data_IF_064157211040
#
_entry.id   IF_064157211040
#
_cell.length_a   1.000
_cell.length_b   1.000
_cell.length_c   1.000
_cell.angle_alpha   90.00
_cell.angle_beta   90.00
_cell.angle_gamma   90.00
#
_symmetry.space_group_name_H-M   'P 1'
#
loop_
_entity.id
_entity.type
_entity.pdbx_description
1 polymer ?
#
# COMPACT_ATOMS: atom_id res chain seq x y z
N UNK A 1 25.67 -12.98 55.01
CA UNK A 1 25.79 -11.57 54.01
C UNK A 1 24.95 -12.26 53.17
N UNK A 2 23.50 -11.62 52.34
CA UNK A 2 22.55 -12.01 51.60
C UNK A 2 23.15 -11.19 50.24
N UNK A 3 23.68 -11.76 49.44
CA UNK A 3 23.84 -11.66 47.82
C UNK A 3 22.72 -11.32 47.23
N UNK A 4 22.14 -9.40 47.01
CA UNK A 4 20.70 -9.97 46.44
C UNK A 4 21.27 -9.22 44.68
N UNK A 5 21.32 -10.02 44.35
CA UNK A 5 21.22 -9.91 42.43
C UNK A 5 20.28 -9.18 42.37
N UNK A 6 20.46 -7.31 42.44
CA UNK A 6 19.72 -6.79 41.49
C UNK A 6 19.23 -6.75 39.83
N UNK A 7 18.98 -7.88 39.91
CA UNK A 7 18.39 -8.28 37.76
C UNK A 7 18.06 -6.87 37.75
N UNK A 8 19.27 -6.75 36.38
CA UNK A 8 19.72 -5.87 35.64
C UNK A 8 18.60 -4.84 34.69
N UNK A 9 17.82 -4.52 35.17
CA UNK A 9 16.56 -3.80 34.71
C UNK A 9 17.17 -2.26 33.74
N UNK A 10 18.51 -2.93 33.75
CA UNK A 10 19.47 -2.04 32.96
C UNK A 10 19.85 -2.73 31.80
N UNK A 11 19.00 -3.83 31.57
CA UNK A 11 19.21 -4.82 30.26
C UNK A 11 18.29 -3.23 29.08
N UNK A 12 19.05 -2.95 28.99
CA UNK A 12 18.77 -1.57 28.06
C UNK A 12 18.94 -2.29 25.71
N UNK A 13 18.45 -4.05 26.46
CA UNK A 13 18.39 -4.17 24.91
C UNK A 13 17.22 -5.02 24.84
N UNK A 14 16.40 -4.62 23.96
CA UNK A 14 15.11 -5.34 23.18
C UNK A 14 14.05 -6.25 23.92
N UNK A 15 13.52 -5.61 25.22
CA UNK A 15 12.01 -6.10 25.55
C UNK A 15 11.17 -5.01 24.34
N UNK A 16 11.03 -5.85 23.12
CA UNK A 16 9.73 -5.49 22.07
C UNK A 16 8.62 -5.49 23.03
N UNK A 17 7.38 -4.69 22.83
CA UNK A 17 6.27 -4.92 23.73
C UNK A 17 6.02 -6.12 22.62
N UNK A 18 4.96 -6.75 23.33
CA UNK A 18 4.23 -7.68 23.00
C UNK A 18 3.48 -7.55 21.24
N UNK A 19 3.49 -6.24 20.58
CA UNK A 19 3.15 -6.18 19.19
C UNK A 19 4.32 -5.84 18.22
N UNK A 20 5.69 -6.17 18.94
CA UNK A 20 6.98 -5.71 18.39
C UNK A 20 7.66 -4.67 18.27
N UNK A 21 6.87 -3.55 18.87
CA UNK A 21 7.72 -2.29 19.02
C UNK A 21 9.10 -1.77 20.02
N UNK A 22 10.22 -1.74 19.30
CA UNK A 22 11.45 -2.10 20.32
C UNK A 22 11.37 -0.54 21.29
N UNK A 23 10.67 0.40 20.98
CA UNK A 23 10.77 2.11 21.83
C UNK A 23 9.71 1.92 22.74
N UNK A 24 9.23 2.91 23.37
CA UNK A 24 9.09 3.50 24.43
C UNK A 24 7.16 3.19 23.75
N UNK A 25 6.56 2.67 24.90
CA UNK A 25 4.92 2.18 24.40
C UNK A 25 3.92 3.32 24.93
N UNK A 26 4.27 4.76 24.44
CA UNK A 26 3.54 6.13 24.39
C UNK A 26 3.03 6.40 22.85
N UNK A 27 3.10 5.70 22.31
CA UNK A 27 2.15 5.56 21.03
C UNK A 27 0.71 6.31 21.25
N UNK A 28 0.13 6.59 20.67
CA UNK A 28 -1.39 7.00 20.72
C UNK A 28 -2.34 6.08 19.68
N UNK A 29 -1.86 5.46 18.67
CA UNK A 29 -2.49 4.72 17.79
C UNK A 29 -1.49 3.44 17.69
N UNK A 30 -1.96 2.50 17.83
CA UNK A 30 -1.53 1.17 16.88
C UNK A 30 -2.40 0.35 16.13
N UNK A 31 -1.95 -0.02 14.98
CA UNK A 31 -2.83 -1.04 13.93
C UNK A 31 -1.69 -1.60 13.78
N UNK A 32 -2.24 -2.94 14.10
CA UNK A 32 -1.85 -4.36 13.48
C UNK A 32 -2.37 -5.49 13.11
N UNK A 33 -1.95 -5.08 11.48
CA UNK A 33 -2.66 -5.67 10.47
C UNK A 33 -2.86 -7.05 10.51
N UNK A 34 -1.74 -7.82 10.97
CA UNK A 34 -1.43 -8.94 11.11
C UNK A 34 -2.02 -9.61 11.85
N UNK A 35 -2.37 -9.00 13.16
CA UNK A 35 -3.30 -9.95 14.25
C UNK A 35 -4.03 -9.34 14.07
N UNK A 36 -5.10 -8.18 13.66
CA UNK A 36 -5.84 -7.95 13.80
C UNK A 36 -5.97 -7.05 15.20
N UNK A 37 -5.18 -6.59 15.55
CA UNK A 37 -5.07 -5.47 16.71
C UNK A 37 -5.23 -4.26 16.66
N UNK A 38 -6.36 -3.61 16.59
CA UNK A 38 -6.06 -2.00 16.48
C UNK A 38 -6.77 -1.25 18.41
N UNK A 39 -5.36 -0.17 18.22
CA UNK A 39 -4.98 -0.01 19.76
C UNK A 39 -4.98 1.92 19.75
N UNK A 40 -5.98 2.20 20.49
CA UNK A 40 -5.55 3.35 20.72
C UNK A 40 -5.48 3.73 22.34
N UNK A 41 -4.75 4.62 22.65
CA UNK A 41 -4.04 5.01 23.96
C UNK A 41 -5.04 6.60 24.57
N UNK A 42 -5.17 6.69 25.31
CA UNK A 42 -5.76 7.82 25.86
C UNK A 42 -5.23 8.08 27.25
N UNK A 43 -4.47 8.90 27.81
CA UNK A 43 -3.34 8.94 28.79
C UNK A 43 -3.23 8.03 29.66
N UNK A 44 -3.67 6.89 30.13
CA UNK A 44 -3.42 5.97 30.71
C UNK A 44 -3.70 4.32 30.46
N UNK A 45 -4.90 4.28 29.93
CA UNK A 45 -5.71 3.47 29.09
C UNK A 45 -5.39 2.71 27.91
N UNK A 46 -5.06 1.37 27.26
CA UNK A 46 -5.12 1.42 25.98
C UNK A 46 -6.57 0.98 25.72
N UNK A 47 -7.27 1.23 24.64
CA UNK A 47 -8.40 0.91 24.49
C UNK A 47 -8.11 -0.04 22.96
N UNK A 48 -9.52 -1.29 23.14
CA UNK A 48 -9.38 -2.20 21.82
C UNK A 48 -10.51 -1.41 20.96
N UNK A 49 -10.18 -1.34 19.96
CA UNK A 49 -10.78 -0.69 18.86
C UNK A 49 -11.43 -1.60 17.67
N UNK A 50 -12.36 -1.49 16.97
CA UNK A 50 -12.38 -2.25 15.59
C UNK A 50 -11.42 -1.26 14.57
N UNK A 51 -11.07 -2.00 13.51
CA UNK A 51 -10.36 -1.48 12.22
C UNK A 51 -10.77 0.09 11.40
N UNK A 52 -12.56 -0.29 11.72
CA UNK A 52 -12.94 0.78 10.89
C UNK A 52 -13.47 2.25 11.84
N UNK A 53 -13.03 2.08 13.15
CA UNK A 53 -13.15 3.77 14.12
C UNK A 53 -11.88 3.85 14.21
N UNK A 54 -10.80 3.57 13.08
CA UNK A 54 -9.18 4.35 13.18
C UNK A 54 -8.67 4.48 11.82
N UNK A 55 -10.02 3.45 10.85
CA UNK A 55 -9.59 3.92 9.71
C UNK A 55 -10.58 4.02 8.82
N UNK A 56 -11.10 5.31 7.58
CA UNK A 56 -11.61 5.66 6.39
C UNK A 56 -10.59 4.75 5.74
N UNK A 57 -11.81 3.94 4.80
CA UNK A 57 -11.36 3.35 3.34
C UNK A 57 -12.62 3.79 2.27
N UNK A 58 -11.91 4.25 1.39
CA UNK A 58 -12.65 4.47 0.63
C UNK A 58 -12.06 2.86 -0.79
N UNK A 59 -12.86 2.14 -0.84
CA UNK A 59 -12.14 1.10 -2.11
C UNK A 59 -13.65 0.18 -2.65
N UNK A 60 -13.32 -0.11 -3.56
CA UNK A 60 -14.10 -0.28 -4.52
C UNK A 60 -13.83 -1.81 -5.11
N UNK A 61 -12.34 -2.23 -4.73
CA UNK A 61 -12.38 -4.09 -4.91
C UNK A 61 -12.62 -5.05 -3.45
N UNK A 62 -13.40 -5.36 -3.68
CA UNK A 62 -13.79 -6.54 -2.35
C UNK A 62 -13.03 -7.53 -2.66
N UNK A 63 -12.04 -8.16 -2.94
CA UNK A 63 -11.32 -9.48 -3.09
C UNK A 63 -10.43 -9.37 -2.03
N UNK A 64 -10.29 -10.67 -1.26
CA UNK A 64 -9.20 -10.71 -0.24
C UNK A 64 -9.29 -12.18 -0.12
N UNK A 65 -7.73 -12.11 0.54
CA UNK A 65 -7.62 -13.88 1.34
C UNK A 65 -7.54 -13.68 2.74
N UNK A 66 -8.01 -14.75 3.40
CA UNK A 66 -7.96 -14.37 5.12
C UNK A 66 -6.73 -15.35 4.92
N UNK A 67 -6.40 -15.19 6.23
CA UNK A 67 -4.77 -16.05 6.83
C UNK A 67 -4.79 -17.17 6.45
N UNK A 68 -5.80 -18.06 6.24
CA UNK A 68 -5.71 -19.32 6.01
C UNK A 68 -5.97 -19.86 4.83
N UNK A 69 -5.62 -18.47 3.53
CA UNK A 69 -5.83 -18.45 2.34
C UNK A 69 -7.10 -18.91 2.03
N UNK A 70 -8.09 -18.71 2.39
CA UNK A 70 -9.55 -19.20 1.95
C UNK A 70 -9.58 -17.44 1.18
N UNK A 71 -10.43 -17.50 0.38
CA UNK A 71 -10.88 -16.10 -0.76
C UNK A 71 -12.33 -15.62 0.22
N UNK A 72 -12.76 -15.20 0.04
CA UNK A 72 -13.69 -13.96 0.90
C UNK A 72 -13.97 -12.91 -0.10
N UNK A 73 -15.28 -12.18 -0.07
CA UNK A 73 -15.20 -10.90 -0.77
C UNK A 73 -16.18 -10.28 0.65
N UNK A 74 -15.61 -9.00 0.32
CA UNK A 74 -15.91 -7.69 1.47
C UNK A 74 -16.70 -6.91 1.06
N UNK A 75 -17.58 -6.42 2.02
CA UNK A 75 -18.24 -5.68 2.03
C UNK A 75 -17.43 -3.88 1.14
N UNK A 76 -18.24 -2.98 0.43
CA UNK A 76 -17.59 -1.54 -0.25
C UNK A 76 -17.38 -1.59 1.27
N UNK A 77 -16.32 -0.27 0.80
CA UNK A 77 -15.57 0.91 1.99
C UNK A 77 -14.69 -0.30 3.22
N UNK A 78 -14.56 -1.01 3.36
CA UNK A 78 -14.39 -1.88 4.30
C UNK A 78 -12.23 -2.06 3.68
N UNK A 79 -11.73 -1.88 4.83
CA UNK A 79 -10.24 -2.44 4.14
C UNK A 79 -10.10 -3.95 3.87
N UNK A 80 -9.04 -3.95 3.22
CA UNK A 80 -8.78 -4.96 2.63
C UNK A 80 -7.43 -6.01 3.35
N UNK A 81 -7.89 -6.53 4.10
CA UNK A 81 -6.90 -7.01 5.04
C UNK A 81 -6.69 -8.49 4.15
N UNK A 82 -5.57 -9.12 3.57
CA UNK A 82 -5.85 -9.77 2.56
C UNK A 82 -4.22 -10.72 2.99
N UNK A 83 -4.25 -12.01 2.63
CA UNK A 83 -2.73 -12.66 2.63
C UNK A 83 -2.47 -12.43 1.06
N UNK A 84 -0.58 -11.99 1.33
CA UNK A 84 -0.46 -11.66 0.20
C UNK A 84 -0.49 -13.02 -0.92
N UNK A 85 -0.48 -13.30 -2.54
CA UNK A 85 -0.49 -13.93 -3.41
C UNK A 85 0.08 -15.25 -3.16
N UNK A 86 1.47 -14.92 -2.54
CA UNK A 86 2.45 -15.72 -2.53
C UNK A 86 2.08 -16.69 -1.24
N UNK A 87 1.15 -16.48 -0.10
CA UNK A 87 0.53 -16.99 0.82
C UNK A 87 1.64 -16.82 2.55
N UNK A 88 2.35 -15.53 2.26
CA UNK A 88 3.26 -15.38 3.17
C UNK A 88 3.19 -14.65 4.24
N UNK A 89 2.45 -13.64 3.96
CA UNK A 89 2.16 -12.37 4.38
C UNK A 89 0.77 -11.95 4.40
N UNK A 90 0.06 -11.64 5.97
CA UNK A 90 -1.10 -11.15 5.93
C UNK A 90 -1.06 -9.98 6.68
N UNK A 91 -1.98 -8.47 5.45
CA UNK A 91 -2.06 -7.58 6.46
C UNK A 91 -2.73 -6.90 5.58
N UNK A 92 -2.85 -5.11 4.90
CA UNK A 92 -3.55 -4.35 4.87
C UNK A 92 -2.95 -4.53 3.45
N UNK A 93 -3.36 -5.13 1.99
CA UNK A 93 -3.42 -5.13 0.60
C UNK A 93 -3.98 -3.67 0.14
N UNK A 94 -2.56 -2.75 0.07
CA UNK A 94 -2.69 -1.08 -0.88
C UNK A 94 -3.15 -1.80 -2.08
N UNK A 95 -3.35 -1.76 -3.10
CA UNK A 95 -3.18 -1.98 -4.14
C UNK A 95 -3.85 -0.64 -5.24
N UNK A 96 -3.12 -0.03 -6.49
CA UNK A 96 -3.80 1.18 -7.10
C UNK A 96 -5.06 0.41 -7.80
N UNK A 97 -5.98 1.81 -7.44
CA UNK A 97 -7.21 1.30 -8.18
C UNK A 97 -7.00 1.15 -9.86
N UNK A 98 -7.40 0.22 -10.61
CA UNK A 98 -8.04 0.12 -11.74
C UNK A 98 -9.45 0.81 -11.32
N UNK A 99 -9.92 1.83 -12.71
CA UNK A 99 -11.58 1.92 -13.15
C UNK A 99 -12.63 0.64 -12.82
N UNK A 100 -12.59 0.13 -12.00
CA UNK A 100 -13.78 -0.79 -11.77
C UNK A 100 -14.88 -1.17 -13.14
N UNK A 101 -14.52 -1.64 -14.12
CA UNK A 101 -15.82 -2.00 -15.28
C UNK A 101 -15.80 -3.69 -14.43
N UNK A 102 -16.85 -3.81 -13.91
CA UNK A 102 -16.76 -5.35 -12.35
C UNK A 102 -17.56 -6.14 -13.59
N UNK A 103 -17.12 -7.45 -13.98
CA UNK A 103 -17.75 -8.53 -13.86
C UNK A 103 -17.30 -9.60 -12.67
N UNK A 104 -18.00 -9.46 -11.48
CA UNK A 104 -18.26 -10.26 -10.72
C UNK A 104 -18.53 -11.88 -10.77
N UNK A 105 -18.09 -12.84 -10.96
CA UNK A 105 -19.43 -13.84 -10.87
C UNK A 105 -18.72 -14.96 -9.55
N UNK A 106 -19.46 -15.56 -8.71
CA UNK A 106 -18.74 -16.26 -7.54
C UNK A 106 -19.48 -17.79 -8.22
N UNK A 107 -19.83 -18.17 -8.94
CA UNK A 107 -20.43 -19.07 -10.03
C UNK A 107 -20.07 -19.07 -11.39
N UNK A 108 -19.35 -18.09 -11.98
CA UNK A 108 -18.92 -17.86 -12.99
C UNK A 108 -19.17 -19.32 -14.18
N UNK A 109 -19.74 -18.93 -15.63
CA UNK A 109 -20.08 -19.59 -16.48
C UNK A 109 -19.80 -19.35 -17.94
N UNK A 110 -19.17 -20.34 -18.88
CA UNK A 110 -18.57 -19.94 -20.22
C UNK A 110 -19.73 -18.66 -20.47
N UNK A 111 -19.48 -17.49 -21.36
CA UNK A 111 -21.01 -16.50 -21.28
C UNK A 111 -20.25 -15.56 -22.39
N UNK A 112 -20.31 -15.01 -23.25
CA UNK A 112 -19.92 -13.58 -23.74
C UNK A 112 -20.38 -12.85 -22.99
N UNK A 113 -19.81 -11.56 -22.55
CA UNK A 113 -19.73 -10.45 -21.50
C UNK A 113 -19.37 -8.98 -22.66
N UNK A 114 -19.97 -7.98 -22.11
CA UNK A 114 -19.72 -6.49 -23.00
C UNK A 114 -18.67 -5.46 -22.02
N UNK A 115 -17.66 -5.75 -22.77
CA UNK A 115 -16.98 -4.29 -21.98
C UNK A 115 -17.34 -3.26 -22.32
N UNK A 116 -17.93 -2.25 -21.72
CA UNK A 116 -18.75 -1.28 -21.52
C UNK A 116 -17.47 0.07 -21.48
N UNK A 117 -17.45 0.85 -22.45
CA UNK A 117 -16.31 1.70 -22.63
C UNK A 117 -16.10 3.10 -22.07
N UNK A 118 -15.34 3.67 -21.68
CA UNK A 118 -14.84 4.60 -21.09
C UNK A 118 -13.68 5.40 -22.44
N UNK A 119 -13.27 6.81 -22.05
CA UNK A 119 -12.29 7.55 -22.63
C UNK A 119 -10.85 6.61 -22.41
N UNK A 120 -10.47 5.62 -21.53
CA UNK A 120 -9.56 5.14 -21.18
C UNK A 120 -9.73 3.74 -21.01
N UNK A 121 -10.39 3.30 -21.63
CA UNK A 121 -10.97 1.32 -21.48
C UNK A 121 -9.66 1.16 -22.07
N UNK A 122 -8.84 -0.04 -21.16
CA UNK A 122 -8.10 -1.24 -21.28
C UNK A 122 -6.54 -0.95 -20.79
N UNK A 123 -5.60 -1.60 -20.36
CA UNK A 123 -5.84 -3.03 -20.25
C UNK A 123 -7.03 -3.87 -19.97
N UNK A 124 -7.31 -4.59 -19.77
CA UNK A 124 -8.61 -5.44 -18.76
C UNK A 124 -7.80 -6.86 -18.38
N UNK A 125 -7.76 -6.34 -16.71
CA UNK A 125 -7.34 -7.45 -16.14
C UNK A 125 -8.47 -8.89 -15.85
N UNK A 126 -7.67 -10.20 -15.61
CA UNK A 126 -8.30 -11.45 -16.03
C UNK A 126 -7.80 -11.95 -14.34
N UNK A 127 -8.68 -12.20 -13.35
CA UNK A 127 -8.09 -12.72 -11.90
C UNK A 127 -9.17 -13.74 -11.59
N UNK A 128 -8.61 -14.86 -11.51
CA UNK A 128 -9.59 -16.01 -11.58
C UNK A 128 -9.53 -16.73 -9.50
N UNK A 129 -10.34 -17.15 -9.07
CA UNK A 129 -10.08 -18.34 -7.78
C UNK A 129 -10.76 -20.05 -8.64
N UNK A 130 -10.25 -20.70 -8.18
CA UNK A 130 -9.97 -22.34 -8.34
C UNK A 130 -8.85 -23.11 -9.27
N UNK A 131 -9.25 -24.12 -8.73
CA UNK A 131 -8.33 -25.20 -9.79
C UNK A 131 -8.37 -25.09 -11.71
N UNK A 132 -9.26 -24.89 -11.80
CA UNK A 132 -9.99 -24.43 -13.42
C UNK A 132 -8.85 -23.45 -13.98
N UNK A 133 -9.55 -22.64 -15.07
CA UNK A 133 -9.25 -21.95 -16.00
C UNK A 133 -9.75 -21.49 -16.87
N UNK A 134 -9.73 -19.73 -16.80
CA UNK A 134 -10.80 -18.84 -18.13
C UNK A 134 -9.94 -18.81 -19.46
N UNK A 135 -10.73 -18.33 -20.29
CA UNK A 135 -10.16 -18.16 -21.48
C UNK A 135 -11.09 -16.93 -22.02
N UNK A 136 -10.15 -15.54 -22.62
CA UNK A 136 -11.01 -14.52 -22.97
C UNK A 136 -10.85 -14.46 -24.81
N UNK A 137 -11.84 -14.60 -25.43
CA UNK A 137 -11.84 -14.90 -26.82
C UNK A 137 -12.50 -13.46 -27.20
N UNK A 138 -12.71 -13.19 -28.37
CA UNK A 138 -12.82 -12.14 -29.25
C UNK A 138 -12.49 -11.20 -30.52
N UNK A 139 -13.12 -10.93 -31.75
CA UNK A 139 -12.86 -10.21 -32.31
C UNK A 139 -11.79 -8.70 -31.91
N UNK A 140 -12.40 -8.22 -31.02
CA UNK A 140 -11.81 -7.26 -30.43
C UNK A 140 -10.65 -6.77 -29.53
N UNK A 141 -10.09 -8.36 -29.46
CA UNK A 141 -8.97 -8.35 -28.31
C UNK A 141 -8.31 -8.19 -29.60
N UNK A 142 -6.62 -7.34 -29.06
CA UNK A 142 -6.00 -6.94 -29.95
C UNK A 142 -4.45 -7.79 -29.14
N UNK A 143 -4.48 -7.71 -28.17
CA UNK A 143 -3.21 -8.61 -27.35
C UNK A 143 -3.87 -9.40 -25.87
N UNK A 144 -2.89 -10.45 -25.51
CA UNK A 144 -3.23 -10.63 -24.57
C UNK A 144 -1.72 -11.84 -23.73
N UNK A 145 -1.48 -11.58 -22.53
CA UNK A 145 -0.35 -11.95 -21.65
C UNK A 145 -0.16 -13.75 -21.97
N UNK A 146 -1.69 -14.48 -21.77
CA UNK A 146 -1.97 -15.80 -21.90
C UNK A 146 -3.17 -16.01 -22.42
N UNK A 147 -3.08 -17.56 -23.39
CA UNK A 147 -3.81 -17.98 -23.45
C UNK A 147 -5.02 -18.62 -23.10
N UNK A 148 -4.61 -18.96 -22.05
CA UNK A 148 -5.48 -19.08 -20.49
C UNK A 148 -5.20 -18.14 -19.36
N UNK A 149 -5.73 -18.17 -18.23
CA UNK A 149 -5.70 -17.27 -17.22
C UNK A 149 -6.13 -18.65 -15.71
N UNK A 150 -5.40 -18.61 -14.92
CA UNK A 150 -5.44 -19.08 -13.84
C UNK A 150 -5.45 -18.62 -12.43
N UNK A 151 -5.60 -19.08 -11.54
CA UNK A 151 -5.15 -18.50 -10.26
C UNK A 151 -3.79 -18.17 -9.82
N UNK A 152 -2.98 -18.59 -10.54
CA UNK A 152 -1.99 -18.89 -10.41
C UNK A 152 -1.10 -17.86 -11.50
N UNK A 153 -2.01 -17.66 -12.81
CA UNK A 153 -1.13 -16.78 -13.38
C UNK A 153 -2.37 -16.11 -13.52
N UNK A 154 -2.32 -15.00 -13.71
CA UNK A 154 -3.60 -14.09 -13.45
C UNK A 154 -2.77 -13.18 -14.99
N UNK A 155 -3.73 -12.75 -15.93
CA UNK A 155 -2.94 -11.71 -17.05
C UNK A 155 -4.50 -10.30 -16.97
N UNK A 156 -3.39 -10.00 -18.39
CA UNK A 156 -4.58 -8.87 -18.94
C UNK A 156 -4.85 -9.62 -20.82
N UNK A 157 -5.72 -9.14 -20.86
CA UNK A 157 -5.48 -8.72 -22.56
C UNK A 157 -6.00 -6.82 -22.69
N UNK A 158 -5.78 -6.95 -24.21
CA UNK A 158 -6.04 -5.57 -24.39
C UNK A 158 -7.30 -5.41 -25.98
N UNK A 159 -8.35 -4.44 -25.56
CA UNK A 159 -9.26 -4.80 -27.18
C UNK A 159 -9.27 -3.26 -27.88
N UNK A 160 -9.29 -3.53 -28.86
CA UNK A 160 -9.77 -2.51 -29.95
C UNK A 160 -10.91 -1.61 -29.41
N UNK A 161 -10.35 0.32 -29.92
CA UNK A 161 -10.95 1.38 -29.41
C UNK A 161 -11.56 2.34 -30.46
N UNK A 162 -12.45 3.23 -30.84
CA UNK A 162 -12.78 3.90 -29.88
C UNK A 162 -14.43 4.11 -30.06
N UNK A 163 -15.22 3.20 -30.70
CA UNK A 163 -17.12 3.96 -30.67
C UNK A 163 -18.13 3.13 -30.48
N UNK A 164 -17.60 1.52 -29.85
CA UNK A 164 -18.51 0.69 -29.84
C UNK A 164 -18.46 -0.25 -28.62
N UNK A 165 -19.32 -0.97 -27.71
CA UNK A 165 -19.36 -2.14 -26.64
C UNK A 165 -18.59 -2.75 -27.29
N UNK A 166 -17.42 -3.26 -26.50
CA UNK A 166 -16.74 -4.89 -27.05
C UNK A 166 -17.52 -5.79 -26.57
N UNK A 167 -17.38 -6.71 -27.69
CA UNK A 167 -17.68 -8.13 -26.88
C UNK A 167 -16.45 -8.81 -26.71
N UNK A 168 -16.61 -9.57 -25.49
CA UNK A 168 -15.75 -10.81 -25.92
C UNK A 168 -16.10 -12.19 -24.84
N UNK A 169 -16.20 -12.96 -25.67
CA UNK A 169 -16.17 -14.66 -25.42
C UNK A 169 -15.26 -15.18 -23.93
N UNK A 170 -16.06 -15.10 -22.72
CA UNK A 170 -15.49 -15.61 -21.73
C UNK A 170 -15.65 -17.10 -21.62
N UNK A 171 -14.87 -18.30 -21.41
CA UNK A 171 -14.81 -19.76 -21.64
C UNK A 171 -14.29 -19.87 -19.96
N UNK A 172 -15.16 -20.38 -19.32
CA UNK A 172 -14.92 -21.22 -17.86
C UNK A 172 -14.58 -22.96 -18.06
N UNK A 173 -13.59 -23.19 -17.59
CA UNK A 173 -12.82 -24.39 -18.00
C UNK A 173 -12.24 -24.87 -16.67
N UNK A 174 -13.00 -26.06 -16.02
CA UNK A 174 -13.10 -26.43 -14.72
C UNK A 174 -13.69 -26.37 -13.49
N UNK A 175 -13.03 -26.21 -12.66
CA UNK A 175 -13.30 -25.31 -11.02
C UNK A 175 -12.82 -24.06 -11.47
N UNK A 176 -14.11 -22.73 -11.16
CA UNK A 176 -13.86 -21.76 -11.25
C UNK A 176 -14.63 -20.94 -10.22
N UNK A 177 -14.39 -20.83 -8.98
CA UNK A 177 -15.24 -20.36 -7.62
C UNK A 177 -15.04 -19.12 -7.94
N UNK A 178 -14.46 -17.77 -8.75
CA UNK A 178 -14.75 -16.77 -8.50
C UNK A 178 -13.58 -16.27 -10.24
N UNK A 179 -14.46 -15.17 -10.65
CA UNK A 179 -14.21 -14.57 -12.10
C UNK A 179 -13.96 -13.16 -11.60
N UNK A 180 -13.10 -12.73 -12.10
CA UNK A 180 -13.12 -11.01 -12.09
C UNK A 180 -12.11 -10.31 -13.29
N UNK A 181 -12.85 -10.00 -14.18
CA UNK A 181 -12.58 -9.06 -15.45
C UNK A 181 -12.03 -8.05 -14.94
N UNK A 182 -11.52 -6.88 -14.86
CA UNK A 182 -11.61 -5.51 -14.52
C UNK A 182 -10.64 -4.50 -15.60
N UNK A 183 -11.01 -3.75 -15.55
CA UNK A 183 -10.99 -2.43 -16.74
C UNK A 183 -9.68 -1.41 -15.70
N UNK A 184 -9.03 -1.34 -16.56
CA UNK A 184 -7.35 -1.06 -15.55
C UNK A 184 -7.58 0.83 -15.76
N UNK A 185 -8.52 1.32 -16.77
CA UNK A 185 -8.66 2.83 -16.97
C UNK A 185 -7.55 3.44 -17.40
N UNK A 186 -6.41 2.64 -18.46
CA UNK A 186 -5.23 3.10 -19.43
C UNK A 186 -5.96 3.13 -20.66
N UNK A 187 -4.74 4.03 -21.34
CA UNK A 187 -5.07 4.25 -22.97
C UNK A 187 -4.53 2.52 -23.17
N UNK A 188 -4.98 2.63 -25.02
CA UNK A 188 -4.51 1.26 -25.87
C UNK A 188 -2.54 1.14 -25.62
N UNK A 189 -1.85 2.26 -25.51
CA UNK A 189 -0.37 2.13 -25.45
C UNK A 189 0.52 1.82 -24.39
N UNK A 190 -0.39 0.99 -23.37
CA UNK A 190 -0.03 0.25 -21.96
C UNK A 190 0.97 -0.70 -22.05
N UNK A 191 2.35 -0.96 -22.24
CA UNK A 191 3.07 -1.91 -22.02
C UNK A 191 3.08 -2.58 -20.69
N UNK A 192 3.36 -3.87 -20.28
CA UNK A 192 1.98 -4.79 -19.53
C UNK A 192 3.18 -6.08 -19.36
N UNK A 193 3.30 -6.34 -18.65
CA UNK A 193 4.44 -7.62 -18.27
C UNK A 193 3.59 -7.84 -17.04
N UNK A 194 2.77 -8.95 -16.61
CA UNK A 194 1.89 -10.20 -16.44
C UNK A 194 1.59 -9.86 -14.90
N UNK A 195 1.42 -8.85 -14.15
CA UNK A 195 1.14 -8.57 -13.40
C UNK A 195 0.53 -7.02 -12.79
N UNK A 196 -0.23 -6.46 -13.59
CA UNK A 196 -0.95 -5.06 -13.38
C UNK A 196 0.09 -4.21 -14.72
N UNK A 197 -1.05 -2.74 -14.70
CA UNK A 197 -0.76 -2.23 -15.70
C UNK A 197 -0.37 -0.69 -15.59
N UNK A 198 0.35 -0.18 -16.65
CA UNK A 198 0.95 0.95 -16.65
C UNK A 198 0.46 2.16 -18.52
N UNK A 199 0.37 3.66 -17.87
CA UNK A 199 -0.16 4.25 -18.26
C UNK A 199 1.09 4.73 -20.09
N UNK A 200 0.72 5.36 -20.88
CA UNK A 200 1.35 6.59 -21.48
C UNK A 200 0.77 7.52 -21.58
N UNK A 201 0.75 9.00 -21.30
CA UNK A 201 -0.30 10.26 -21.15
C UNK A 201 -0.89 10.91 -20.43
N UNK A 202 -0.44 11.90 -20.22
CA UNK A 202 -1.19 12.91 -19.59
C UNK A 202 -2.60 13.14 -19.08
N UNK A 203 -2.14 13.56 -17.67
CA UNK A 203 -3.28 13.95 -16.76
C UNK A 203 -4.50 13.35 -16.53
N UNK A 204 -5.31 13.13 -15.62
CA UNK A 204 -6.60 13.24 -14.88
C UNK A 204 -6.55 11.79 -13.95
N UNK A 205 -6.08 12.39 -13.04
CA UNK A 205 -6.50 11.58 -11.28
C UNK A 205 -7.56 10.73 -11.38
N UNK A 206 -7.38 9.71 -10.92
CA UNK A 206 -8.15 8.50 -10.73
C UNK A 206 -8.44 8.26 -9.05
N UNK A 207 -9.19 8.24 -8.41
CA UNK A 207 -9.27 7.97 -7.06
C UNK A 207 -9.02 6.40 -6.79
N UNK A 208 -7.79 6.17 -6.34
CA UNK A 208 -7.23 5.15 -5.33
C UNK A 208 -8.23 4.83 -4.52
N UNK A 209 -8.28 3.61 -3.89
CA UNK A 209 -8.86 3.08 -2.82
C UNK A 209 -8.01 3.50 -1.76
N UNK A 210 -8.10 4.85 -0.94
CA UNK A 210 -7.80 5.14 0.11
C UNK A 210 -7.92 4.64 1.32
N UNK A 211 -7.09 3.93 2.15
CA UNK A 211 -6.93 4.04 3.52
C UNK A 211 -6.35 5.24 4.03
N UNK A 212 -7.57 5.84 4.96
CA UNK A 212 -6.79 6.95 5.59
C UNK A 212 -7.16 6.70 7.47
N UNK A 213 -5.79 7.16 7.69
CA UNK A 213 -6.38 7.38 9.52
C UNK A 213 -7.53 8.18 9.56
N UNK A 214 -8.34 7.53 10.08
CA UNK A 214 -9.46 8.19 10.17
C UNK A 214 -9.69 10.08 10.74
N UNK A 215 -9.87 11.45 10.10
CA UNK A 215 -9.63 12.80 10.22
C UNK A 215 -9.68 12.98 11.36
N UNK A 216 -10.98 12.31 12.41
CA UNK A 216 -10.66 12.58 13.73
C UNK A 216 -9.91 12.13 14.65
N UNK A 217 -9.26 11.52 14.37
CA UNK A 217 -8.09 10.55 15.20
C UNK A 217 -7.22 11.34 14.99
N UNK A 218 -6.57 11.77 13.12
CA UNK A 218 -5.25 12.51 12.94
C UNK A 218 -5.71 13.84 14.16
N UNK A 219 -7.06 14.34 13.92
CA UNK A 219 -7.25 16.01 14.65
C UNK A 219 -6.79 15.27 16.41
N UNK A 220 -7.97 14.55 16.89
CA UNK A 220 -7.62 14.18 18.21
C UNK A 220 -6.12 13.87 18.82
N UNK A 221 -5.19 13.47 17.63
CA UNK A 221 -3.85 13.00 18.61
C UNK A 221 -2.64 13.92 18.34
N UNK A 222 -2.66 14.87 16.42
CA UNK A 222 -1.49 15.35 16.19
C UNK A 222 -2.27 16.57 15.64
N UNK A 223 -3.49 17.06 16.09
CA UNK A 223 -3.89 18.51 15.69
C UNK A 223 -2.88 19.68 16.09
N UNK A 224 -2.43 20.34 14.90
CA UNK A 224 -1.53 21.21 15.24
C UNK A 224 -0.22 21.12 15.94
N UNK A 225 0.11 19.77 16.43
CA UNK A 225 1.21 19.22 16.69
C UNK A 225 2.26 18.96 15.54
N UNK A 226 3.13 20.29 16.10
CA UNK A 226 4.72 20.07 14.79
C UNK A 226 5.45 18.87 15.40
N UNK A 227 5.25 18.20 16.96
CA UNK A 227 6.27 17.36 17.12
C UNK A 227 5.45 16.01 17.32
N UNK A 228 6.06 15.04 16.03
CA UNK A 228 5.08 13.88 16.01
C UNK A 228 5.57 12.76 15.41
N UNK A 229 5.86 11.64 15.73
CA UNK A 229 6.31 10.21 14.83
C UNK A 229 5.72 9.59 14.35
N UNK A 230 5.57 8.81 13.67
CA UNK A 230 4.86 7.66 13.09
C UNK A 230 5.73 6.69 12.56
N UNK A 231 5.29 5.25 12.64
CA UNK A 231 6.35 4.16 12.21
C UNK A 231 5.47 3.14 11.37
N UNK A 232 5.90 2.77 10.29
CA UNK A 232 5.04 1.33 9.30
C UNK A 232 5.96 0.44 9.34
N UNK A 233 5.71 -0.64 9.12
CA UNK A 233 6.39 -1.85 8.29
C UNK A 233 5.50 -1.74 6.81
N UNK A 234 6.11 -1.67 5.32
CA UNK A 234 5.47 -2.14 4.86
C UNK A 234 6.50 -3.92 4.26
N UNK A 235 5.87 -4.90 3.56
CA UNK A 235 6.26 -5.98 2.93
C UNK A 235 6.13 -5.62 1.47
N UNK A 236 7.04 -5.39 0.56
CA UNK A 236 7.26 -5.69 -0.49
C UNK A 236 6.50 -6.68 -1.10
N UNK A 237 5.99 -6.42 -2.03
CA UNK A 237 4.98 -7.88 -3.49
C UNK A 237 5.57 -7.70 -4.15
N UNK A 238 6.67 -9.20 -3.87
CA UNK A 238 7.74 -9.34 -5.36
C UNK A 238 7.05 -9.49 -6.67
N UNK A 239 5.65 -10.25 -6.78
CA UNK A 239 4.95 -10.41 -7.72
C UNK A 239 4.06 -9.11 -8.56
N UNK A 240 3.98 -7.98 -7.71
CA UNK A 240 4.24 -7.18 -8.56
C UNK A 240 5.48 -5.94 -8.71
N UNK A 241 6.85 -6.75 -9.09
CA UNK A 241 7.70 -6.25 -9.62
C UNK A 241 7.75 -6.35 -11.19
N UNK A 242 7.95 -5.02 -11.62
CA UNK A 242 7.99 -5.26 -13.41
C UNK A 242 9.21 -4.93 -13.79
N UNK A 243 9.43 -5.18 -14.79
CA UNK A 243 10.28 -4.84 -15.49
C UNK A 243 9.60 -3.33 -16.54
N UNK A 244 10.40 -2.40 -16.01
CA UNK A 244 9.72 -1.46 -16.62
C UNK A 244 11.01 0.12 -17.29
N UNK A 245 10.54 0.24 -18.50
CA UNK A 245 11.38 1.42 -19.03
C UNK A 245 11.02 2.52 -18.92
N UNK A 246 9.77 3.08 -18.19
CA UNK A 246 9.01 4.15 -17.35
C UNK A 246 8.17 4.22 -16.50
N UNK A 247 7.09 5.18 -16.06
CA UNK A 247 7.20 5.63 -15.16
C UNK A 247 5.66 6.06 -14.15
N UNK A 248 5.57 5.54 -12.96
CA UNK A 248 4.71 6.12 -12.19
C UNK A 248 4.63 5.37 -10.82
N UNK A 249 4.09 6.54 -9.82
CA UNK A 249 4.28 6.43 -8.24
C UNK A 249 3.53 6.00 -7.83
N UNK A 250 3.13 5.17 -6.45
CA UNK A 250 2.12 5.03 -5.36
C UNK A 250 2.93 5.63 -4.08
N UNK A 251 2.57 6.21 -3.53
CA UNK A 251 3.28 6.45 -2.39
C UNK A 251 2.54 4.72 -1.18
N UNK A 252 3.72 4.41 -0.02
CA UNK A 252 3.26 3.80 0.55
C UNK A 252 2.52 4.40 1.93
N UNK A 253 3.12 5.99 2.37
CA UNK A 253 2.26 6.58 3.29
C UNK A 253 2.43 7.60 2.60
N UNK A 254 1.37 8.51 2.97
CA UNK A 254 1.21 9.94 2.47
C UNK A 254 0.86 10.91 3.68
N UNK A 255 1.66 12.33 4.51
CA UNK A 255 1.22 13.11 5.61
C UNK A 255 1.05 14.28 4.89
N UNK A 256 -0.32 14.89 4.69
CA UNK A 256 -0.87 15.80 4.28
C UNK A 256 -1.09 17.01 5.21
N UNK A 257 -1.03 18.32 4.40
CA UNK A 257 -1.26 19.62 5.11
C UNK A 257 -1.47 20.61 3.85
N UNK A 258 -2.24 21.49 4.16
CA UNK A 258 -3.15 22.50 3.38
C UNK A 258 -2.01 22.81 2.02
N UNK A 259 -0.48 22.80 2.76
CA UNK A 259 0.09 23.79 1.48
C UNK A 259 2.19 23.21 1.55
N UNK A 260 1.90 21.53 2.51
CA UNK A 260 2.54 20.91 2.46
C UNK A 260 2.40 19.84 2.82
N UNK A 261 3.60 18.96 1.96
CA UNK A 261 3.33 17.28 2.20
C UNK A 261 4.50 16.37 1.46
N UNK A 262 4.15 15.36 2.76
CA UNK A 262 5.00 14.43 2.65
C UNK A 262 4.53 12.76 2.09
N UNK A 263 5.50 12.61 0.69
CA UNK A 263 5.28 10.82 0.04
C UNK A 263 6.24 10.46 0.10
N UNK A 264 6.49 9.28 1.03
CA UNK A 264 6.96 8.16 0.94
C UNK A 264 6.67 6.79 0.24
N UNK A 265 7.98 6.83 -0.76
CA UNK A 265 7.94 5.74 -1.93
C UNK A 265 9.21 4.87 -2.15
N UNK A 266 8.29 4.11 -2.42
CA UNK A 266 9.15 2.87 -3.00
C UNK A 266 10.06 3.13 -4.40
N UNK A 267 11.23 2.96 -4.65
CA UNK A 267 11.47 3.31 -6.62
C UNK A 267 12.61 2.37 -6.76
N UNK A 268 12.96 1.99 -8.20
CA UNK A 268 14.01 1.23 -8.22
C UNK A 268 14.88 3.00 -9.00
N UNK A 269 15.94 2.12 -9.13
CA UNK A 269 17.29 3.65 -8.96
C UNK A 269 17.95 3.07 -9.89
N UNK A 270 18.06 3.59 -11.41
CA UNK A 270 19.33 3.34 -12.49
C UNK A 270 19.27 1.72 -13.31
N UNK A 271 19.80 1.89 -14.21
CA UNK A 271 19.71 0.52 -15.10
C UNK A 271 20.04 -0.99 -14.19
N UNK A 272 20.31 -0.56 -13.53
CA UNK A 272 21.11 -1.49 -12.63
C UNK A 272 19.87 -2.60 -11.56
N UNK A 273 19.04 -1.79 -11.72
CA UNK A 273 17.14 -2.49 -10.20
C UNK A 273 17.40 -2.22 -9.34
N UNK A 274 18.16 -1.29 -8.75
CA UNK A 274 18.31 -0.86 -6.99
C UNK A 274 17.05 -0.37 -6.80
N UNK A 275 16.57 -1.20 -5.84
CA UNK A 275 15.40 -0.56 -4.84
C UNK A 275 16.09 0.40 -4.27
N UNK A 276 14.82 1.44 -3.81
CA UNK A 276 15.54 2.29 -2.39
C UNK A 276 13.92 3.10 -2.06
N UNK A 277 14.06 3.33 -1.11
CA UNK A 277 13.12 3.74 -0.02
C UNK A 277 13.47 5.83 -0.41
N UNK A 278 12.45 6.49 -1.05
CA UNK A 278 12.82 7.79 -1.13
C UNK A 278 11.65 8.65 -0.74
N UNK A 279 12.16 9.82 -0.18
CA UNK A 279 11.21 10.75 0.92
C UNK A 279 10.88 11.93 -0.08
N UNK A 280 9.63 12.39 -0.39
CA UNK A 280 9.41 13.26 -1.35
C UNK A 280 8.85 14.27 -0.17
N UNK A 281 9.62 15.79 0.19
CA UNK A 281 9.17 16.91 0.79
C UNK A 281 8.72 17.67 -0.40
N UNK A 282 7.58 18.26 -0.04
CA UNK A 282 6.35 19.49 -1.11
C UNK A 282 6.52 20.74 0.13
N UNK A 283 7.48 21.43 0.04
CA UNK A 283 6.79 23.10 0.78
C UNK A 283 7.73 24.25 -0.49
N UNK A 284 6.78 24.40 -1.79
CA UNK A 284 6.94 25.68 -2.70
C UNK A 284 7.86 24.70 -3.57
N UNK A 285 8.90 24.08 -2.81
CA UNK A 285 9.69 22.89 -3.96
C UNK A 285 9.40 21.87 -3.26
N UNK A 286 9.96 21.01 -4.65
CA UNK A 286 10.10 19.61 -3.86
C UNK A 286 11.12 19.29 -3.57
N UNK A 287 11.91 18.42 -2.64
CA UNK A 287 12.92 17.73 -2.40
C UNK A 287 13.04 16.34 -2.18
N UNK A 288 13.47 15.45 -2.98
CA UNK A 288 13.64 14.23 -2.67
C UNK A 288 15.00 13.58 -1.70
N UNK A 289 14.48 13.14 -0.92
CA UNK A 289 15.30 12.44 0.28
C UNK A 289 15.62 10.78 -0.08
N UNK A 290 16.59 10.29 -1.29
CA UNK A 290 17.13 9.03 -0.84
C UNK A 290 17.56 8.10 0.61
N UNK A 291 16.93 7.23 0.49
CA UNK A 291 17.05 6.03 1.77
C UNK A 291 17.54 5.08 1.48
N UNK A 292 18.85 4.48 1.78
CA UNK A 292 19.74 3.40 1.13
C UNK A 292 19.26 2.25 2.18
N UNK A 293 19.66 0.55 2.29
CA UNK A 293 19.13 -0.17 2.88
C UNK A 293 18.08 -0.68 2.82
N UNK A 294 17.29 -0.76 1.88
CA UNK A 294 15.68 -1.34 1.75
C UNK A 294 16.10 -2.55 1.31
N UNK A 295 15.34 -3.68 2.14
CA UNK A 295 15.15 -4.67 1.85
C UNK A 295 13.57 -4.99 1.91
N UNK A 296 13.23 -6.22 1.77
CA UNK A 296 11.99 -6.85 1.32
C UNK A 296 10.70 -6.25 2.50
N UNK A 297 11.50 -6.81 3.63
CA UNK A 297 10.74 -5.72 5.10
C UNK A 297 11.51 -4.56 5.20
N UNK A 298 10.43 -3.68 4.77
CA UNK A 298 11.56 -2.25 5.05
C UNK A 298 10.49 -1.77 6.41
N UNK A 299 11.10 -1.23 7.69
CA UNK A 299 10.54 -0.67 9.11
C UNK A 299 10.56 0.78 8.77
N UNK A 300 10.03 1.86 8.15
CA UNK A 300 10.57 2.94 7.83
C UNK A 300 9.38 4.11 9.34
N UNK A 301 10.46 5.31 10.08
CA UNK A 301 10.34 5.45 11.14
C UNK A 301 10.35 7.43 10.56
N UNK A 302 9.53 8.12 11.05
CA UNK A 302 9.53 9.47 10.71
C UNK A 302 9.38 10.38 12.11
N UNK A 303 10.28 11.61 12.27
CA UNK A 303 9.68 12.40 13.48
C UNK A 303 9.77 13.71 12.91
N UNK A 304 9.01 14.07 13.48
CA UNK A 304 8.99 15.61 13.23
C UNK A 304 9.29 16.47 14.47
N UNK A 305 9.66 17.76 14.18
CA UNK A 305 9.71 18.39 15.45
C UNK A 305 10.30 20.13 14.80
N UNK A 306 10.72 20.60 16.06
CA UNK A 306 11.48 21.88 15.93
C UNK A 306 12.89 21.89 15.40
N UNK A 307 13.20 20.83 15.04
CA UNK A 307 14.78 20.68 14.40
C UNK A 307 14.54 20.39 12.43
N UNK A 308 12.80 20.42 12.22
CA UNK A 308 12.81 19.97 11.02
C UNK A 308 12.62 17.79 11.09
N UNK A 309 12.49 17.34 9.94
CA UNK A 309 12.10 15.60 9.68
C UNK A 309 13.62 14.97 10.02
N UNK A 310 13.36 13.97 10.79
CA UNK A 310 13.82 13.01 10.44
C UNK A 310 13.25 11.66 10.31
N UNK A 311 14.24 10.86 9.64
CA UNK A 311 14.09 9.79 8.87
C UNK A 311 15.14 8.42 9.45
N UNK A 312 14.23 7.40 9.70
CA UNK A 312 15.09 6.47 9.78
C UNK A 312 14.26 4.75 9.34
N UNK A 313 15.10 3.81 8.32
CA UNK A 313 14.72 2.79 7.38
C UNK A 313 15.63 1.71 8.11
N UNK A 314 15.13 0.71 8.85
CA UNK A 314 16.11 -0.46 9.44
C UNK A 314 16.80 -0.21 9.81
N UNK A 315 17.01 1.17 11.05
CA UNK A 315 18.19 1.29 12.11
C UNK A 315 19.03 2.62 11.42
N UNK A 316 18.76 2.69 10.16
CA UNK A 316 19.63 4.57 9.58
C UNK A 316 19.49 5.17 9.66
N UNK A 317 19.38 6.07 10.37
CA UNK A 317 19.20 7.51 10.20
C UNK A 317 19.50 8.96 9.72
N UNK A 318 18.29 9.38 8.64
CA UNK A 318 19.15 10.26 8.17
C UNK A 318 18.44 11.69 8.72
N UNK A 319 18.86 12.62 8.92
CA UNK A 319 18.80 14.18 9.61
C UNK A 319 18.38 15.01 8.03
N UNK A 320 17.43 15.44 7.05
CA UNK A 320 17.79 16.39 6.49
C UNK A 320 17.25 18.09 7.17
N UNK A 321 18.40 18.05 7.37
CA UNK A 321 17.94 19.30 8.34
C UNK A 321 17.46 20.55 7.96
N UNK A 322 16.13 21.54 8.38
CA UNK A 322 15.41 22.49 8.11
C UNK A 322 14.37 22.38 6.97
N UNK A 323 14.03 21.35 6.30
CA UNK A 323 13.38 20.99 5.34
C UNK A 323 12.15 21.13 5.85
N UNK A 324 11.20 21.20 5.70
CA UNK A 324 9.66 20.96 6.60
C UNK A 324 9.61 21.46 7.96
N UNK A 325 10.27 21.96 8.19
CA UNK A 325 10.16 23.20 9.59
C UNK A 325 9.16 23.19 9.54
N UNK A 326 8.58 23.32 10.97
CA UNK A 326 7.17 23.30 11.61
C UNK A 326 5.70 22.93 10.30
N UNK A 327 6.53 21.47 9.91
CA UNK A 327 4.92 20.66 9.60
C UNK A 327 4.09 20.76 10.62
N UNK A 328 3.00 20.47 10.44
CA UNK A 328 1.87 20.02 10.87
C UNK A 328 1.00 18.78 10.12
N UNK A 329 0.67 18.01 10.39
CA UNK A 329 -0.18 16.66 9.60
C UNK A 329 -1.86 17.04 10.07
N UNK A 330 -2.36 17.25 8.75
CA UNK A 330 -4.08 17.37 8.57
C UNK A 330 -4.44 15.85 8.22
N UNK A 331 -3.94 15.07 7.55
CA UNK A 331 -3.96 13.83 6.77
C UNK A 331 -2.95 12.35 6.89
N UNK A 332 -3.50 11.20 7.24
CA UNK A 332 -2.10 10.12 7.00
C UNK A 332 -2.88 9.34 6.13
N UNK A 333 -2.27 9.12 4.61
CA UNK A 333 -2.94 8.29 4.16
C UNK A 333 -2.15 7.25 4.08
N UNK A 334 -2.19 5.96 4.17
CA UNK A 334 -2.11 4.44 3.81
C UNK A 334 -2.19 3.30 2.35
N UNK A 335 -1.05 4.08 1.37
CA UNK A 335 -1.55 3.82 0.28
C UNK A 335 -1.39 5.44 -0.15
N UNK A 336 -2.06 4.74 -1.82
CA UNK A 336 -1.91 6.39 -2.60
C UNK A 336 -3.27 7.28 -2.39
N UNK A 337 -2.58 8.46 -2.60
CA UNK A 337 -3.83 9.29 -2.74
C UNK A 337 -3.87 9.50 -4.29
N UNK A 338 -4.98 9.60 -5.14
CA UNK A 338 -4.36 10.08 -6.48
C UNK A 338 -4.08 11.24 -6.73
N UNK A 339 -2.79 11.92 -6.05
CA UNK A 339 -2.50 13.25 -6.43
C UNK A 339 -1.31 13.54 -7.15
N UNK A 340 -0.32 12.45 -7.75
CA UNK A 340 0.63 12.67 -8.04
C UNK A 340 1.60 11.78 -8.72
N UNK A 341 1.92 11.95 -10.29
CA UNK A 341 2.56 11.07 -11.00
C UNK A 341 3.52 11.78 -11.40
N UNK A 342 5.10 11.19 -11.18
CA UNK A 342 6.17 11.70 -11.60
C UNK A 342 7.24 10.60 -12.24
N UNK A 343 8.15 11.01 -13.56
CA UNK A 343 8.13 10.17 -14.52
C UNK A 343 9.35 9.57 -14.48
N UNK A 344 9.95 8.83 -13.11
CA UNK A 344 11.25 8.03 -12.97
C UNK A 344 10.92 6.60 -12.24
N UNK A 345 11.37 5.92 -12.41
CA UNK A 345 11.05 4.04 -12.59
C UNK A 345 10.26 3.53 -11.10
N UNK A 346 9.94 2.59 -11.15
CA UNK A 346 8.88 2.33 -9.67
C UNK A 346 8.44 0.80 -9.59
N UNK A 347 8.43 0.51 -8.17
CA UNK A 347 7.69 -1.21 -7.67
C UNK A 347 6.65 -0.23 -6.77
N UNK A 348 5.47 -0.04 -6.98
CA UNK A 348 4.42 0.89 -5.74
C UNK A 348 3.08 -0.41 -5.51
N UNK A 349 3.65 -1.58 -4.94
CA UNK A 349 2.71 -2.34 -4.21
C UNK A 349 3.24 -3.02 -2.92
N UNK A 350 2.80 -3.17 -2.03
CA UNK A 350 3.13 -3.78 -0.59
C UNK A 350 1.83 -4.14 0.37
N UNK A 351 2.22 -4.97 1.18
CA UNK A 351 1.39 -5.03 2.59
C UNK A 351 2.05 -4.61 3.33
N UNK A 352 0.96 -3.99 4.12
CA UNK A 352 0.95 -3.01 6.18
C UNK A 352 0.85 -4.09 6.84
N UNK A 353 1.85 -4.34 6.98
CA UNK A 353 1.69 -5.48 8.69
C UNK A 353 1.06 -4.77 9.74
N UNK A 354 1.98 -3.04 9.76
CA UNK A 354 2.05 -2.68 11.14
C UNK A 354 2.33 -1.09 10.98
N UNK A 355 1.72 -0.44 11.72
CA UNK A 355 1.27 0.85 11.65
C UNK A 355 1.35 1.39 13.05
N UNK A 356 2.28 2.70 13.84
CA UNK A 356 2.30 2.98 14.93
C UNK A 356 2.15 5.09 15.03
N UNK A 357 1.45 5.41 15.37
CA UNK A 357 1.86 6.89 15.95
C UNK A 357 2.30 7.30 17.16
N UNK A 358 2.85 8.78 17.35
CA UNK A 358 3.42 8.81 18.29
C UNK A 358 2.61 10.73 18.42
N UNK A 359 2.81 11.20 19.65
CA UNK A 359 2.29 12.55 19.27
C UNK A 359 3.82 13.83 19.79
N UNK A 360 4.53 12.97 19.88
CA UNK A 360 6.13 13.63 20.24
C UNK A 360 7.08 13.45 19.03
N UNK A 361 8.05 14.32 18.94
CA UNK A 361 9.22 14.25 18.53
C UNK A 361 10.32 12.88 18.75
N UNK A 362 10.43 11.78 18.37
CA UNK A 362 11.93 10.82 19.26
C UNK A 362 12.92 11.46 18.72
N UNK A 363 14.40 11.52 19.22
CA UNK A 363 15.41 11.43 19.20
C UNK A 363 16.11 10.22 18.38
N UNK A 364 17.29 11.08 17.99
CA UNK A 364 18.06 10.04 16.74
C UNK A 364 17.93 8.30 17.30
N UNK A 365 18.19 8.50 18.63
CA UNK A 365 18.84 7.08 19.18
C UNK A 365 17.14 6.27 19.24
N UNK A 366 16.02 6.97 19.73
CA UNK A 366 15.06 6.54 19.80
C UNK A 366 14.36 6.35 18.49
N UNK A 367 14.38 7.05 17.26
CA UNK A 367 14.57 6.44 15.97
C UNK A 367 14.77 5.93 15.15
N UNK A 368 15.82 5.56 15.86
CA UNK A 368 16.45 4.62 15.45
C UNK A 368 15.97 2.83 15.83
N UNK A 369 16.11 3.17 16.41
CA UNK A 369 15.42 1.72 17.66
C UNK A 369 13.79 1.08 16.93
N UNK A 370 13.42 2.04 16.63
CA UNK A 370 11.50 2.52 16.00
C UNK A 370 12.08 1.81 14.89
N UNK A 371 12.60 2.19 13.79
CA UNK A 371 13.08 1.58 12.20
C UNK A 371 13.40 0.12 12.48
N UNK A 372 13.89 -0.33 13.83
CA UNK A 372 14.01 -2.26 13.74
C UNK A 372 13.17 -2.67 14.47
N UNK A 373 11.65 -1.97 14.75
CA UNK A 373 10.84 -2.49 15.08
C UNK A 373 10.23 -3.69 14.48
N UNK A 374 9.34 -4.69 14.43
CA UNK A 374 8.40 -5.49 13.63
C UNK A 374 9.43 -6.86 13.24
N UNK A 375 10.58 -6.24 13.28
CA UNK A 375 12.07 -7.66 12.75
C UNK A 375 11.01 -9.03 13.20
#
# INVERSE_FOLDING_TARGET
MTIVLKSNNVAKAAISDKHGLQVAQDWKVMLDFENNQYLEKSASDVLSRTITDLLSVENTNPIAYTKDGEYVVLADNTPRLSLNRNGTVFGLLEEATATNYYFPSDAPVSKTINLVQGSNTGPWIVKMVGAGSVKVTGSSITSSTSAEFTELQPGYFMADSPSAIAQVAVEVIGEVKHLSIMGSGFGPNGYTDNALIKTQFGTWWAASGVTKVRPEKVTQHLLNKKNFSIVFQCIDNDYLNFSFNDTVYKPLVELVNLSKHISIIKRKIGSAAAEEIAIRLFNNTEVVIPLTGTQKVSTIAISSGDNGLMFAVNGNVTNPSQVMKDFTVADILIGSSSQWISTIGVKAQGVFTKFAMYDRQLNSDELRVLSQSFQ
#
